data_IF_599416553338
#
_entry.id   IF_599416553338
#
_cell.length_a   1.000
_cell.length_b   1.000
_cell.length_c   1.000
_cell.angle_alpha   90.00
_cell.angle_beta   90.00
_cell.angle_gamma   90.00
#
_symmetry.space_group_name_H-M   'P 1'
#
loop_
_entity.id
_entity.type
_entity.pdbx_description
1 polymer ?
#
# COMPACT_ATOMS: atom_id res chain seq x y z
N UNK A 1 12.26 32.53 -64.22
CA UNK A 1 13.08 31.38 -64.14
C UNK A 1 12.14 30.40 -62.65
N UNK A 2 11.64 29.33 -62.62
CA UNK A 2 11.07 28.55 -61.80
C UNK A 2 10.08 29.09 -60.31
N UNK A 3 8.74 28.95 -60.21
CA UNK A 3 8.02 27.22 -60.43
C UNK A 3 8.24 27.06 -59.00
N UNK A 4 6.92 26.54 -58.26
CA UNK A 4 6.50 25.86 -57.63
C UNK A 4 7.24 25.43 -55.51
N UNK A 5 7.09 25.22 -54.78
CA UNK A 5 5.28 24.16 -54.93
C UNK A 5 5.17 23.99 -53.22
N UNK A 6 3.87 24.72 -52.69
CA UNK A 6 2.81 24.18 -51.38
C UNK A 6 3.31 22.71 -51.45
N UNK A 7 4.31 22.45 -50.01
CA UNK A 7 3.45 20.94 -49.75
C UNK A 7 2.95 21.08 -47.88
N UNK A 8 1.72 21.29 -48.12
CA UNK A 8 1.03 20.23 -46.88
C UNK A 8 1.56 18.98 -46.54
N UNK A 9 1.60 18.80 -45.26
CA UNK A 9 1.20 17.61 -44.76
C UNK A 9 1.85 16.38 -45.43
N UNK A 10 2.43 15.56 -44.15
CA UNK A 10 2.22 13.96 -44.13
C UNK A 10 2.85 13.77 -42.86
N UNK A 11 2.10 13.33 -41.97
CA UNK A 11 2.07 12.50 -40.77
C UNK A 11 2.77 11.03 -41.16
N UNK A 12 4.27 11.03 -40.93
CA UNK A 12 4.45 9.55 -41.12
C UNK A 12 3.83 8.41 -39.84
N UNK A 13 2.52 8.15 -40.40
CA UNK A 13 2.26 7.06 -39.32
C UNK A 13 3.16 5.41 -39.94
N UNK A 14 4.15 4.96 -39.08
CA UNK A 14 4.59 3.94 -39.11
C UNK A 14 3.58 2.99 -38.49
N UNK A 15 3.09 2.37 -39.70
CA UNK A 15 2.47 1.02 -39.67
C UNK A 15 3.08 -0.11 -38.97
N UNK A 16 2.42 -0.85 -38.09
CA UNK A 16 2.85 -1.65 -37.16
C UNK A 16 3.24 -3.33 -37.66
N UNK A 17 4.35 -3.42 -38.02
CA UNK A 17 4.63 -5.06 -38.31
C UNK A 17 4.58 -5.98 -37.54
N UNK A 18 3.41 -6.57 -38.12
CA UNK A 18 2.99 -7.86 -37.27
C UNK A 18 4.40 -8.61 -37.13
N UNK A 19 4.85 -8.90 -35.98
CA UNK A 19 6.37 -9.75 -35.71
C UNK A 19 5.75 -10.75 -35.12
N UNK A 20 5.75 -12.16 -35.25
CA UNK A 20 5.92 -12.78 -34.42
C UNK A 20 5.66 -12.84 -32.64
N UNK A 21 4.96 -13.07 -31.97
CA UNK A 21 4.77 -13.49 -30.56
C UNK A 21 5.72 -14.39 -30.37
N UNK A 22 7.05 -14.20 -30.38
CA UNK A 22 7.86 -15.27 -29.43
C UNK A 22 7.33 -14.90 -27.59
N UNK A 23 7.18 -16.05 -27.31
CA UNK A 23 6.68 -15.68 -25.99
C UNK A 23 8.22 -15.75 -25.57
N UNK A 24 8.42 -14.16 -24.76
CA UNK A 24 9.91 -13.63 -24.13
C UNK A 24 8.73 -13.77 -22.83
N UNK A 25 9.21 -14.44 -22.06
CA UNK A 25 9.16 -13.94 -20.58
C UNK A 25 10.07 -13.17 -20.41
N UNK A 26 10.24 -12.17 -20.47
CA UNK A 26 11.08 -10.74 -20.17
C UNK A 26 10.86 -10.52 -18.54
N UNK A 27 11.47 -10.57 -17.95
CA UNK A 27 12.04 -10.28 -16.72
C UNK A 27 10.71 -8.74 -16.38
N UNK A 28 10.15 -8.75 -15.41
CA UNK A 28 9.46 -7.34 -14.84
C UNK A 28 10.34 -6.35 -14.65
N UNK A 29 11.72 -6.43 -14.70
CA UNK A 29 13.23 -5.47 -14.80
C UNK A 29 13.09 -4.90 -15.81
N UNK A 30 12.39 -4.94 -17.11
CA UNK A 30 12.78 -3.74 -18.72
C UNK A 30 11.69 -2.35 -18.34
N UNK A 31 10.81 -2.21 -17.15
CA UNK A 31 9.94 -0.97 -16.91
C UNK A 31 10.90 -0.36 -15.83
N UNK A 32 11.69 -0.18 -15.35
CA UNK A 32 12.47 0.81 -14.67
C UNK A 32 13.63 1.38 -14.90
N UNK A 33 13.63 2.73 -14.06
CA UNK A 33 14.05 3.92 -14.78
C UNK A 33 15.59 3.13 -14.15
N UNK A 34 16.64 3.65 -15.08
CA UNK A 34 17.91 2.78 -15.16
C UNK A 34 18.66 3.79 -13.77
N UNK A 35 19.43 3.46 -13.08
CA UNK A 35 20.72 4.20 -11.84
C UNK A 35 21.01 5.29 -12.73
N UNK A 36 21.48 6.23 -12.37
CA UNK A 36 22.25 7.29 -12.86
C UNK A 36 23.74 7.03 -12.79
N UNK A 37 24.71 7.31 -13.48
CA UNK A 37 26.10 6.80 -13.09
C UNK A 37 26.77 8.31 -13.29
N UNK A 38 26.25 9.56 -13.99
CA UNK A 38 27.52 10.32 -14.32
C UNK A 38 26.16 12.23 -13.57
N UNK A 39 27.59 12.75 -13.44
CA UNK A 39 26.60 13.98 -12.79
C UNK A 39 25.97 13.96 -11.45
N UNK A 40 26.82 12.83 -10.55
CA UNK A 40 25.94 12.44 -9.18
C UNK A 40 25.91 13.53 -7.87
N UNK A 41 25.41 14.21 -7.51
CA UNK A 41 25.47 14.80 -6.32
C UNK A 41 25.99 13.89 -5.03
N UNK A 42 26.70 14.45 -4.14
CA UNK A 42 27.40 13.90 -2.89
C UNK A 42 26.21 13.18 -2.38
N UNK A 43 26.58 12.05 -1.72
CA UNK A 43 25.81 11.79 -0.10
C UNK A 43 25.59 12.80 0.80
N UNK A 44 26.26 13.50 1.20
CA UNK A 44 26.52 14.53 1.91
C UNK A 44 25.66 15.72 1.69
N UNK A 45 25.13 16.14 0.63
CA UNK A 45 24.65 16.98 -0.47
C UNK A 45 23.27 16.49 -0.14
N UNK A 46 22.75 14.93 -0.90
CA UNK A 46 21.40 14.82 -0.41
C UNK A 46 21.12 14.25 0.74
N UNK A 47 21.89 14.22 1.75
CA UNK A 47 22.19 14.53 3.37
C UNK A 47 21.34 15.58 3.78
N UNK A 48 22.18 16.69 3.58
CA UNK A 48 21.57 17.89 3.65
C UNK A 48 20.01 18.51 3.06
N UNK A 49 19.91 18.25 1.50
CA UNK A 49 18.47 18.42 1.33
C UNK A 49 17.67 17.59 2.62
N UNK A 50 17.77 16.22 2.81
CA UNK A 50 17.09 15.76 3.75
C UNK A 50 16.62 15.93 4.51
N UNK A 51 17.47 16.27 5.55
CA UNK A 51 17.53 17.28 6.60
C UNK A 51 16.91 18.95 7.25
N UNK A 52 16.78 19.51 5.64
CA UNK A 52 16.32 20.41 4.98
C UNK A 52 14.55 20.14 5.30
N UNK A 53 14.33 18.93 4.39
CA UNK A 53 13.16 18.49 3.87
C UNK A 53 12.13 18.01 4.88
N UNK A 54 13.03 17.48 5.70
CA UNK A 54 12.32 16.65 6.80
C UNK A 54 12.01 17.75 7.91
N UNK A 55 13.22 18.59 7.91
CA UNK A 55 12.70 19.88 8.80
C UNK A 55 11.57 20.40 8.77
N UNK A 56 11.21 20.81 7.24
CA UNK A 56 10.41 21.41 6.83
C UNK A 56 9.26 21.05 7.15
N UNK A 57 8.82 19.52 7.19
CA UNK A 57 8.16 18.95 6.93
C UNK A 57 7.31 18.37 8.56
N UNK A 58 8.73 18.49 9.79
CA UNK A 58 7.93 18.31 10.78
C UNK A 58 7.27 20.00 11.55
N UNK A 59 7.91 20.82 10.98
CA UNK A 59 7.16 22.61 10.98
C UNK A 59 6.03 22.84 10.59
N UNK A 60 5.28 21.50 9.69
CA UNK A 60 3.99 21.81 8.96
C UNK A 60 3.20 21.49 10.34
N UNK A 61 2.09 22.39 10.07
CA UNK A 61 1.23 22.57 10.87
C UNK A 61 0.22 21.52 11.04
N UNK A 62 -0.25 20.65 9.86
CA UNK A 62 -1.10 19.06 9.52
C UNK A 62 -0.21 17.66 9.69
N UNK A 63 0.62 17.85 8.72
CA UNK A 63 0.73 16.02 8.42
C UNK A 63 1.35 15.61 8.71
N UNK A 64 2.11 15.93 9.72
CA UNK A 64 3.42 15.31 10.21
C UNK A 64 2.97 14.98 11.95
N UNK A 65 2.05 16.06 12.75
CA UNK A 65 1.32 15.50 14.09
C UNK A 65 0.49 14.97 13.72
N UNK A 66 -0.58 14.84 13.02
CA UNK A 66 -1.67 14.25 12.28
C UNK A 66 -0.78 12.45 12.07
N UNK A 67 0.12 12.07 11.33
CA UNK A 67 0.74 11.23 11.55
C UNK A 67 1.33 10.15 12.88
N UNK A 68 1.83 11.16 13.46
CA UNK A 68 2.42 10.44 14.79
C UNK A 68 1.14 10.47 15.61
N UNK A 69 -0.24 11.48 15.66
CA UNK A 69 -1.26 11.18 16.11
C UNK A 69 -1.76 9.69 15.68
N UNK A 70 -2.11 9.12 14.62
CA UNK A 70 -2.66 7.88 13.90
C UNK A 70 -1.63 6.98 14.34
N UNK A 71 -0.84 7.31 14.29
CA UNK A 71 0.24 6.24 14.52
C UNK A 71 0.38 5.60 16.08
N UNK A 72 0.62 7.15 17.08
CA UNK A 72 0.22 6.85 18.80
C UNK A 72 -1.06 6.01 19.36
N UNK A 73 -2.26 6.50 18.06
CA UNK A 73 -3.89 5.92 18.28
C UNK A 73 -3.75 4.82 17.84
N UNK A 74 -3.06 4.19 16.76
CA UNK A 74 -3.97 2.94 16.31
C UNK A 74 -2.95 1.98 16.23
N UNK A 75 -1.55 2.44 16.36
CA UNK A 75 -0.46 0.88 16.31
C UNK A 75 0.22 0.78 17.95
N UNK A 76 -1.09 1.04 19.04
CA UNK A 76 -0.38 0.50 20.16
C UNK A 76 -0.72 -0.84 20.43
N UNK A 77 -1.70 -1.78 20.14
CA UNK A 77 -1.44 -3.14 19.61
C UNK A 77 -0.85 -3.96 18.71
N UNK A 78 0.32 -3.30 18.12
CA UNK A 78 1.55 -3.41 16.98
C UNK A 78 2.46 -3.58 17.49
N UNK A 79 3.15 -4.49 18.63
CA UNK A 79 4.27 -4.49 20.06
C UNK A 79 5.05 -4.91 19.16
N UNK A 80 5.11 -5.89 18.13
CA UNK A 80 6.04 -7.58 17.45
C UNK A 80 6.07 -6.66 16.34
N UNK A 81 6.54 -5.52 16.05
CA UNK A 81 6.37 -5.02 14.78
C UNK A 81 8.32 -4.79 14.86
N UNK A 82 9.40 -5.74 14.34
CA UNK A 82 10.67 -5.70 14.25
C UNK A 82 11.71 -5.02 13.24
N UNK A 83 11.00 -4.87 12.22
CA UNK A 83 11.53 -4.40 10.77
C UNK A 83 10.57 -3.60 9.89
N UNK A 84 11.06 -2.47 8.97
CA UNK A 84 10.09 -1.60 8.47
C UNK A 84 11.18 -1.76 6.89
N UNK A 85 10.05 -1.67 5.73
CA UNK A 85 10.34 -2.15 4.63
C UNK A 85 10.09 -1.00 3.92
N UNK A 86 10.77 -0.09 3.04
CA UNK A 86 10.54 0.91 2.10
C UNK A 86 11.04 0.62 0.67
N UNK A 87 9.91 0.04 -0.01
CA UNK A 87 10.30 -0.17 -1.44
C UNK A 87 9.96 1.09 -2.35
N UNK A 88 10.51 1.01 -3.65
CA UNK A 88 10.26 2.42 -4.56
C UNK A 88 9.93 3.41 -4.32
N UNK A 89 11.01 4.16 -3.61
CA UNK A 89 10.85 5.69 -3.29
C UNK A 89 11.05 6.44 -4.07
N UNK A 90 11.99 5.84 -5.21
CA UNK A 90 12.94 6.74 -6.29
C UNK A 90 14.21 7.19 -6.30
N UNK A 91 14.86 7.84 -6.97
CA UNK A 91 16.51 8.09 -6.36
C UNK A 91 15.83 9.57 -5.97
N UNK A 92 16.97 10.13 -4.88
CA UNK A 92 17.07 11.44 -4.50
C UNK A 92 18.04 12.47 -5.23
N UNK A 93 18.68 12.04 -6.32
CA UNK A 93 18.98 13.18 -7.28
C UNK A 93 18.62 12.57 -8.97
N UNK A 94 17.41 13.32 -9.04
CA UNK A 94 16.91 12.95 -10.17
C UNK A 94 17.41 13.83 -11.68
N UNK A 95 17.95 13.52 -13.17
CA UNK A 95 18.77 13.48 -13.86
C UNK A 95 18.66 15.13 -14.18
N UNK A 96 16.86 15.44 -14.17
CA UNK A 96 16.21 16.35 -14.69
C UNK A 96 15.94 17.59 -13.44
N UNK A 97 17.09 18.37 -13.34
CA UNK A 97 16.79 19.44 -11.94
C UNK A 97 15.39 19.90 -12.05
N UNK A 98 14.78 19.33 -13.04
CA UNK A 98 13.28 20.20 -13.27
C UNK A 98 12.13 19.59 -12.49
N UNK A 99 12.49 18.26 -12.20
CA UNK A 99 11.32 17.45 -11.75
C UNK A 99 11.23 18.06 -10.12
N UNK A 100 10.87 19.11 -9.69
CA UNK A 100 11.33 19.47 -8.41
C UNK A 100 10.72 18.77 -7.84
N UNK A 101 9.33 18.45 -7.77
CA UNK A 101 8.17 17.99 -7.34
C UNK A 101 8.49 16.11 -7.23
N UNK A 102 8.83 15.75 -8.25
CA UNK A 102 9.33 14.06 -8.48
C UNK A 102 10.47 14.17 -6.58
N UNK A 103 11.62 15.14 -6.49
CA UNK A 103 12.03 15.11 -5.27
C UNK A 103 12.12 15.12 -4.32
N UNK A 104 10.58 16.14 -4.02
CA UNK A 104 10.30 16.79 -2.99
C UNK A 104 9.58 15.23 -2.78
N UNK A 105 8.83 14.57 -3.21
CA UNK A 105 8.20 13.29 -2.91
C UNK A 105 9.11 12.51 -2.56
N UNK A 106 9.94 12.27 -2.84
CA UNK A 106 10.92 11.06 -2.36
C UNK A 106 11.49 11.80 -1.06
N UNK A 107 12.00 12.82 -0.88
CA UNK A 107 11.93 13.19 0.59
C UNK A 107 11.00 13.22 1.46
N UNK A 108 9.75 13.61 1.36
CA UNK A 108 8.41 13.67 2.04
C UNK A 108 8.91 12.43 2.26
N UNK A 109 8.27 11.14 1.42
CA UNK A 109 8.26 9.50 1.61
C UNK A 109 9.21 9.51 2.95
N UNK A 110 10.76 9.42 2.57
CA UNK A 110 11.12 9.27 3.46
C UNK A 110 11.26 10.00 4.94
N UNK A 111 11.13 10.98 4.77
CA UNK A 111 10.42 11.85 6.34
C UNK A 111 9.50 11.15 7.11
N UNK A 112 8.22 10.65 6.21
CA UNK A 112 7.33 10.22 6.32
C UNK A 112 7.55 8.77 7.42
N UNK A 113 8.31 8.32 6.79
CA UNK A 113 9.13 6.42 6.82
C UNK A 113 9.75 6.65 8.38
N UNK A 114 10.60 7.45 8.21
CA UNK A 114 11.32 7.51 9.40
C UNK A 114 10.57 7.65 10.61
N UNK A 115 9.38 9.27 10.74
CA UNK A 115 8.71 9.40 11.07
C UNK A 115 7.78 8.19 12.14
N UNK A 116 7.25 7.61 10.98
CA UNK A 116 6.56 6.53 11.67
C UNK A 116 7.22 5.19 12.25
N UNK A 117 8.67 5.31 11.80
CA UNK A 117 9.48 4.22 12.41
C UNK A 117 9.96 4.72 13.45
N UNK A 118 10.05 6.20 14.24
CA UNK A 118 10.30 6.60 15.62
C UNK A 118 8.93 6.19 16.67
N UNK A 119 8.02 6.47 16.12
CA UNK A 119 6.73 5.91 16.91
C UNK A 119 6.72 4.85 17.23
N UNK A 120 6.86 3.73 16.29
CA UNK A 120 6.71 2.16 15.84
C UNK A 120 7.69 1.83 17.45
N UNK A 121 8.43 2.61 17.45
CA UNK A 121 9.89 2.43 17.91
C UNK A 121 9.47 2.70 19.74
N UNK A 122 8.82 3.57 20.13
CA UNK A 122 8.69 3.80 21.41
C UNK A 122 7.25 3.10 21.80
N UNK A 123 6.66 2.83 20.52
CA UNK A 123 5.49 1.29 21.17
C UNK A 123 6.02 0.16 21.52
N UNK A 124 7.02 -0.54 20.33
CA UNK A 124 7.61 -1.64 20.53
C UNK A 124 8.56 -2.00 22.06
N UNK A 125 8.94 -0.40 22.20
CA UNK A 125 10.14 -0.80 23.30
C UNK A 125 11.27 -1.35 22.40
N UNK A 126 11.60 -1.28 20.96
CA UNK A 126 12.66 -2.06 20.22
C UNK A 126 13.07 -0.90 19.20
N UNK A 127 14.00 -1.51 18.77
CA UNK A 127 15.09 -0.93 17.50
C UNK A 127 14.10 -1.36 16.44
N UNK A 128 13.60 -0.89 15.73
CA UNK A 128 13.39 -1.40 13.99
C UNK A 128 14.17 -1.57 13.05
N UNK A 129 14.66 -2.62 12.34
CA UNK A 129 15.16 -2.78 11.48
C UNK A 129 14.92 -2.25 9.97
N UNK A 130 15.78 -0.82 9.64
CA UNK A 130 15.14 -0.44 8.08
C UNK A 130 15.79 -0.82 6.82
N UNK A 131 15.11 -1.18 6.10
CA UNK A 131 15.06 -2.00 4.93
C UNK A 131 14.99 -0.89 3.74
N UNK A 132 15.66 -0.72 2.80
CA UNK A 132 15.15 0.16 1.36
C UNK A 132 15.31 -1.01 0.00
N UNK A 133 14.23 -0.72 -0.74
CA UNK A 133 15.25 -1.21 -1.62
C UNK A 133 14.53 -0.33 -3.11
N UNK A 134 15.55 0.02 -3.82
CA UNK A 134 14.45 0.85 -5.30
C UNK A 134 15.56 0.63 -6.26
N UNK A 135 15.01 -0.19 -7.38
CA UNK A 135 16.02 -0.31 -8.92
C UNK A 135 16.68 1.29 -9.43
N UNK A 136 16.07 2.47 -8.97
CA UNK A 136 16.32 3.79 -9.72
C UNK A 136 17.40 3.55 -8.61
N UNK A 137 17.94 3.19 -7.48
CA UNK A 137 19.06 4.12 -6.60
C UNK A 137 20.13 3.65 -7.27
N UNK A 138 21.23 4.97 -7.38
CA UNK A 138 22.06 5.12 -7.89
C UNK A 138 23.15 5.14 -6.53
N UNK A 139 24.63 5.07 -7.02
CA UNK A 139 25.83 5.13 -5.67
C UNK A 139 25.31 6.16 -4.74
N UNK A 140 25.23 7.03 -5.23
CA UNK A 140 25.02 8.29 -4.07
C UNK A 140 24.03 8.29 -3.04
N UNK A 141 22.73 7.87 -3.77
CA UNK A 141 21.39 6.97 -3.04
C UNK A 141 21.87 6.24 -1.76
N UNK A 142 22.51 5.21 -2.35
CA UNK A 142 22.48 4.16 -1.34
C UNK A 142 23.58 4.46 -0.29
N UNK A 143 24.69 5.27 -0.69
CA UNK A 143 25.65 5.60 0.49
C UNK A 143 24.90 6.80 1.35
N UNK A 144 23.78 7.37 0.52
CA UNK A 144 23.18 8.53 1.53
C UNK A 144 22.28 7.76 2.73
N UNK A 145 21.47 6.96 2.13
CA UNK A 145 20.68 6.17 2.78
C UNK A 145 21.21 5.21 4.20
N UNK A 146 22.63 4.66 3.42
CA UNK A 146 23.28 4.23 4.46
C UNK A 146 24.21 4.75 5.32
N UNK A 147 24.31 6.22 5.32
CA UNK A 147 24.83 6.99 6.25
C UNK A 147 23.77 7.35 7.39
N UNK A 148 22.94 7.37 7.03
CA UNK A 148 21.47 7.98 7.80
C UNK A 148 21.06 6.42 8.72
N UNK A 149 21.72 5.03 8.37
CA UNK A 149 21.35 4.05 9.17
C UNK A 149 20.81 3.03 8.32
N UNK A 150 20.50 3.28 7.01
CA UNK A 150 19.52 2.61 6.69
C UNK A 150 20.47 1.34 5.92
N UNK A 151 19.85 -0.01 6.04
CA UNK A 151 20.23 -0.79 4.87
C UNK A 151 19.68 -0.93 3.09
N UNK A 152 20.38 -1.21 2.62
CA UNK A 152 20.36 -1.12 1.30
C UNK A 152 20.24 -2.52 0.85
N UNK A 153 19.03 -3.30 -0.04
CA UNK A 153 18.66 -4.37 -0.37
C UNK A 153 18.54 -4.62 -1.74
N UNK A 154 19.78 -5.43 -2.55
CA UNK A 154 19.13 -5.81 -4.00
C UNK A 154 18.07 -6.00 -4.67
N UNK A 155 17.18 -5.68 -5.09
CA UNK A 155 15.80 -6.78 -6.17
C UNK A 155 16.21 -8.35 -5.89
N UNK A 156 15.14 -8.98 -5.77
CA UNK A 156 13.64 -8.15 -5.22
C UNK A 156 13.59 -8.99 -3.90
N UNK A 157 15.35 -8.97 -2.66
CA UNK A 157 15.23 -9.02 -1.32
C UNK A 157 14.35 -8.19 -0.48
N UNK A 158 13.70 -6.78 -0.69
CA UNK A 158 12.84 -6.20 0.04
C UNK A 158 11.40 -6.60 -0.32
N UNK A 159 11.44 -7.28 -1.49
CA UNK A 159 9.80 -7.66 -0.77
C UNK A 159 9.43 -9.23 -0.34
N UNK A 160 10.77 -9.53 -0.36
CA UNK A 160 10.57 -11.21 0.30
C UNK A 160 11.13 -10.89 2.14
N UNK A 161 11.04 -9.70 2.39
CA UNK A 161 11.28 -8.94 3.76
C UNK A 161 9.67 -9.12 4.13
N UNK A 162 9.20 -8.92 3.81
CA UNK A 162 7.62 -8.32 4.44
C UNK A 162 7.08 -9.61 5.02
N UNK A 163 6.73 -9.43 5.97
CA UNK A 163 6.18 -10.96 7.11
C UNK A 163 5.07 -9.91 8.09
N UNK A 164 4.38 -10.66 8.41
CA UNK A 164 3.63 -10.02 9.40
C UNK A 164 4.33 -9.31 10.93
N UNK A 165 5.24 -9.56 11.32
CA UNK A 165 6.49 -8.56 12.45
C UNK A 165 6.84 -7.02 11.23
N UNK A 166 6.43 -6.58 9.86
CA UNK A 166 6.85 -5.69 9.16
C UNK A 166 5.86 -4.82 9.02
N UNK A 167 6.31 -3.33 9.05
CA UNK A 167 5.88 -1.94 8.56
C UNK A 167 6.23 -1.84 7.36
N UNK A 168 5.33 -2.41 6.41
CA UNK A 168 5.72 -2.26 4.47
C UNK A 168 5.54 -1.17 3.97
N UNK A 169 6.12 -0.06 4.05
CA UNK A 169 5.85 1.51 3.49
C UNK A 169 6.07 1.23 1.66
N UNK A 170 5.09 1.43 1.13
CA UNK A 170 5.19 1.08 -0.75
C UNK A 170 4.25 1.87 -0.78
N UNK A 171 4.84 3.19 -1.23
CA UNK A 171 3.60 4.49 -1.84
C UNK A 171 4.30 4.38 -3.65
N UNK A 172 2.64 4.32 -4.44
CA UNK A 172 2.62 4.45 -5.69
C UNK A 172 3.39 3.06 -6.48
N UNK A 173 3.71 2.15 -5.58
CA UNK A 173 4.62 1.56 -6.68
C UNK A 173 3.32 0.31 -7.51
N UNK A 174 4.10 -0.26 -8.20
CA UNK A 174 3.45 -1.13 -9.46
C UNK A 174 2.80 -2.30 -9.03
N UNK A 175 1.80 -2.74 -9.75
CA UNK A 175 0.31 -3.79 -9.04
C UNK A 175 1.48 -5.32 -9.32
N UNK A 176 2.42 -5.68 -9.79
CA UNK A 176 3.42 -6.65 -9.79
C UNK A 176 4.17 -6.53 -8.54
N UNK A 177 4.62 -5.45 -8.34
CA UNK A 177 5.25 -5.58 -6.74
C UNK A 177 4.95 -5.46 -5.36
N UNK A 178 3.57 -4.77 -5.38
CA UNK A 178 2.60 -5.08 -4.45
C UNK A 178 2.65 -6.61 -4.30
N UNK A 179 2.15 -7.41 -5.58
CA UNK A 179 1.59 -8.86 -5.43
C UNK A 179 3.17 -9.61 -4.92
N UNK A 180 3.93 -9.26 -5.27
CA UNK A 180 5.21 -10.05 -4.74
C UNK A 180 5.88 -9.70 -3.24
N UNK A 181 4.97 -8.59 -2.82
CA UNK A 181 5.65 -8.11 -1.33
C UNK A 181 4.61 -8.62 -0.58
N UNK A 182 3.67 -8.99 -0.98
CA UNK A 182 2.12 -9.27 -0.13
C UNK A 182 1.98 -11.03 -0.72
N UNK A 183 2.47 -11.69 -1.22
CA UNK A 183 2.28 -13.46 -1.37
C UNK A 183 2.16 -14.02 0.08
N UNK A 184 2.93 -13.67 0.75
CA UNK A 184 2.92 -14.25 1.93
C UNK A 184 2.27 -13.68 3.15
N UNK A 185 2.76 -13.85 4.15
CA UNK A 185 2.03 -13.30 5.40
C UNK A 185 1.73 -11.42 5.26
N UNK A 186 0.34 -11.33 5.20
CA UNK A 186 -0.04 -9.84 5.15
C UNK A 186 1.19 -9.11 6.61
N UNK A 187 2.00 -7.75 6.10
CA UNK A 187 2.33 -7.18 7.21
C UNK A 187 1.45 -7.13 8.38
N UNK A 188 2.02 -6.18 9.41
CA UNK A 188 1.36 -5.62 10.77
C UNK A 188 0.76 -4.40 10.53
N UNK A 189 1.33 -3.91 9.28
CA UNK A 189 1.31 -2.18 9.31
C UNK A 189 1.80 -1.69 7.66
N UNK A 190 0.51 -1.38 7.24
CA UNK A 190 1.06 -1.69 5.65
C UNK A 190 0.63 0.53 5.18
N UNK A 191 1.47 0.85 4.75
CA UNK A 191 1.43 2.45 3.86
C UNK A 191 1.67 1.85 2.45
N UNK A 192 0.58 2.59 1.50
CA UNK A 192 0.48 2.29 -0.04
C UNK A 192 -0.47 2.99 -0.38
N UNK A 193 -0.77 2.50 -2.19
CA UNK A 193 -1.75 2.76 -2.68
C UNK A 193 -3.29 2.58 -2.44
N UNK A 194 -3.80 3.13 -2.31
CA UNK A 194 -5.51 2.79 -1.75
C UNK A 194 -5.85 1.45 -2.08
N UNK A 195 -7.01 0.64 -1.96
CA UNK A 195 -7.25 -0.33 -2.84
C UNK A 195 -8.53 0.77 -3.91
N UNK A 196 -9.38 1.32 -3.02
CA UNK A 196 -10.05 2.31 -3.80
C UNK A 196 -9.71 2.83 -5.35
N UNK A 197 -8.49 3.03 -5.37
CA UNK A 197 -7.48 3.81 -6.13
C UNK A 197 -7.02 3.26 -7.46
N UNK A 198 -7.25 1.95 -7.23
CA UNK A 198 -6.60 1.05 -8.15
C UNK A 198 -7.37 0.70 -9.31
N UNK A 199 -8.70 1.10 -9.44
CA UNK A 199 -10.03 0.81 -10.52
C UNK A 199 -9.90 -0.04 -11.59
N UNK A 200 -11.18 -0.53 -12.24
CA UNK A 200 -11.44 -1.43 -13.14
C UNK A 200 -10.23 -1.27 -14.05
N UNK A 201 -9.85 -0.91 -14.11
CA UNK A 201 -8.92 -0.61 -15.68
C UNK A 201 -7.98 -1.01 -16.28
N UNK A 202 -7.45 -2.60 -15.37
CA UNK A 202 -6.16 -3.20 -15.73
C UNK A 202 -7.04 -4.61 -15.24
N UNK A 203 -8.17 -5.29 -15.37
CA UNK A 203 -8.69 -6.51 -14.39
C UNK A 203 -7.82 -7.74 -14.68
N UNK A 204 -6.67 -7.79 -15.89
CA UNK A 204 -5.74 -8.99 -15.64
C UNK A 204 -4.66 -9.11 -14.39
N UNK A 205 -4.72 -8.19 -13.96
CA UNK A 205 -3.63 -8.18 -12.73
C UNK A 205 -4.17 -7.88 -11.94
N UNK A 206 -4.85 -8.84 -10.33
CA UNK A 206 -5.54 -8.42 -9.44
C UNK A 206 -4.42 -8.08 -8.46
N UNK A 207 -4.82 -7.03 -6.87
CA UNK A 207 -4.00 -7.27 -6.00
C UNK A 207 -4.97 -7.59 -4.80
N UNK A 208 -4.99 -8.78 -5.09
CA UNK A 208 -5.84 -9.63 -3.97
C UNK A 208 -5.55 -9.14 -2.47
N UNK A 209 -4.11 -9.65 -1.86
CA UNK A 209 -3.69 -9.37 -0.73
C UNK A 209 -3.90 -7.48 -0.27
N UNK A 210 -4.04 -6.46 -1.08
CA UNK A 210 -4.80 -5.14 -1.01
C UNK A 210 -5.69 -5.24 -0.31
N UNK A 211 -6.71 -5.52 -1.42
CA UNK A 211 -7.76 -5.97 -0.94
C UNK A 211 -8.63 -6.29 0.12
N UNK A 212 -7.81 -7.84 0.41
CA UNK A 212 -8.02 -8.78 1.67
C UNK A 212 -7.98 -7.59 2.69
N UNK A 213 -7.09 -6.70 3.10
CA UNK A 213 -6.22 -5.83 3.71
C UNK A 213 -7.31 -4.83 4.00
N UNK A 214 -7.82 -4.51 2.79
CA UNK A 214 -9.09 -3.36 2.92
C UNK A 214 -10.38 -3.63 3.38
N UNK A 215 -10.71 -5.43 3.41
CA UNK A 215 -11.91 -5.68 3.95
C UNK A 215 -11.32 -5.82 5.83
N UNK A 216 -10.06 -5.81 5.83
CA UNK A 216 -10.33 -6.67 7.35
C UNK A 216 -9.25 -6.33 8.26
N UNK A 217 -8.73 -4.92 7.70
CA UNK A 217 -7.94 -3.81 8.32
C UNK A 217 -8.55 -2.76 9.17
N UNK A 218 -8.17 -2.26 10.04
CA UNK A 218 -8.53 -0.69 10.06
C UNK A 218 -7.69 0.23 9.38
N UNK A 219 -8.64 1.10 8.91
CA UNK A 219 -7.85 1.90 7.34
C UNK A 219 -7.89 3.81 7.76
N UNK A 220 -7.34 4.10 7.28
CA UNK A 220 -7.32 5.63 7.04
C UNK A 220 -6.52 6.54 6.22
N UNK A 221 -7.15 7.12 5.54
CA UNK A 221 -6.32 8.16 4.28
C UNK A 221 -4.58 8.53 5.21
N UNK A 222 -3.70 8.97 4.05
CA UNK A 222 -2.54 9.32 4.59
C UNK A 222 -2.24 10.86 4.88
N UNK A 223 -2.23 10.61 5.73
CA UNK A 223 -2.03 12.47 6.04
C UNK A 223 -1.44 13.43 4.84
N UNK A 224 -1.96 14.51 4.17
CA UNK A 224 -1.27 14.93 3.04
C UNK A 224 -1.77 16.77 3.06
N UNK A 225 -0.58 17.33 3.19
CA UNK A 225 -1.01 18.83 2.65
C UNK A 225 -1.88 19.30 1.23
N UNK A 226 -2.64 19.64 1.20
CA UNK A 226 -3.11 20.50 -0.20
C UNK A 226 -3.01 20.43 -1.54
N UNK A 227 -1.80 20.83 -1.19
CA UNK A 227 -0.36 21.29 -2.35
C UNK A 227 0.55 19.76 -2.62
N UNK A 228 0.79 18.97 -1.61
CA UNK A 228 1.82 17.98 -1.69
C UNK A 228 0.95 17.31 -2.50
N UNK A 229 1.75 16.04 -3.48
CA UNK A 229 1.21 15.04 -4.44
C UNK A 229 1.67 13.72 -3.85
N UNK A 230 2.84 13.33 -2.67
CA UNK A 230 3.53 12.78 -2.37
C UNK A 230 2.82 11.47 -2.14
N UNK A 231 1.50 11.66 -1.64
CA UNK A 231 0.68 10.84 -0.78
C UNK A 231 -0.18 10.87 -1.36
N UNK A 232 -0.86 11.58 -2.42
CA UNK A 232 -2.22 11.24 -3.41
C UNK A 232 -2.51 9.71 -3.36
N UNK A 233 -4.00 9.34 -3.02
CA UNK A 233 -4.26 7.91 -2.88
C UNK A 233 -3.67 7.38 -1.85
N UNK A 234 -2.58 7.44 -0.94
CA UNK A 234 -2.30 6.76 -0.16
C UNK A 234 -3.23 6.55 0.97
N UNK A 235 -3.04 5.14 1.43
CA UNK A 235 -4.12 4.73 2.76
C UNK A 235 -2.50 4.02 3.74
N UNK A 236 -3.28 3.99 4.73
CA UNK A 236 -2.72 3.33 5.60
C UNK A 236 -3.59 2.29 6.34
N UNK A 237 -3.01 1.17 6.59
CA UNK A 237 -4.19 0.03 6.90
C UNK A 237 -3.57 -0.95 7.97
N UNK A 238 -3.63 -0.82 9.15
CA UNK A 238 -3.35 -1.69 10.54
C UNK A 238 -4.09 -2.81 10.70
N UNK A 239 -3.05 -4.01 10.79
CA UNK A 239 -3.65 -4.95 11.08
C UNK A 239 -4.47 -5.38 12.47
N UNK A 240 -5.52 -5.53 12.48
CA UNK A 240 -6.45 -5.50 13.45
C UNK A 240 -6.13 -6.07 15.13
N UNK A 241 -6.29 -6.22 16.15
CA UNK A 241 -5.65 -7.40 17.82
C UNK A 241 -6.46 -8.00 16.69
N UNK A 242 -5.29 -9.29 17.45
CA UNK A 242 -5.79 -10.62 17.47
C UNK A 242 -6.35 -10.98 18.87
N UNK A 243 -8.27 -10.89 18.71
CA UNK A 243 -8.62 -11.67 19.91
C UNK A 243 -7.92 -12.62 20.15
N UNK A 244 -7.54 -13.36 21.10
CA UNK A 244 -7.40 -14.61 21.96
C UNK A 244 -8.80 -15.20 21.77
N UNK A 245 -9.15 -15.87 20.77
CA UNK A 245 -9.93 -16.79 21.00
C UNK A 245 -10.41 -17.18 22.52
N UNK A 246 -11.10 -16.10 22.82
CA UNK A 246 -11.29 -16.68 24.24
C UNK A 246 -11.81 -18.23 24.45
N UNK A 247 -11.14 -18.96 25.23
CA UNK A 247 -11.75 -20.27 25.25
C UNK A 247 -13.20 -20.10 26.01
N UNK A 248 -14.07 -20.59 25.01
CA UNK A 248 -15.46 -20.42 25.41
C UNK A 248 -15.80 -21.82 26.53
N UNK A 249 -15.77 -21.62 27.50
CA UNK A 249 -16.13 -22.58 28.39
C UNK A 249 -17.75 -22.20 28.21
N UNK A 250 -17.98 -23.29 27.18
CA UNK A 250 -19.56 -23.67 27.39
C UNK A 250 -19.81 -24.36 28.69
N UNK A 251 -20.86 -23.71 29.08
CA UNK A 251 -21.64 -24.00 30.17
C UNK A 251 -22.14 -24.93 29.72
N UNK A 252 -22.20 -26.48 29.58
CA UNK A 252 -23.46 -27.33 29.08
C UNK A 252 -24.36 -27.51 30.07
N UNK A 253 -25.16 -27.01 28.94
CA UNK A 253 -26.78 -26.88 29.12
C UNK A 253 -27.32 -28.32 29.23
N UNK A 254 -27.15 -29.03 30.35
CA UNK A 254 -27.88 -30.55 30.30
C UNK A 254 -29.16 -30.40 29.73
N UNK A 255 -29.25 -31.12 28.67
CA UNK A 255 -30.47 -31.28 27.97
C UNK A 255 -30.90 -32.67 28.40
N UNK A 256 -31.65 -32.56 30.01
CA UNK A 256 -32.83 -33.88 30.34
C UNK A 256 -33.13 -34.75 28.74
N UNK A 257 -32.62 -35.80 28.58
CA UNK A 257 -33.78 -36.89 27.74
C UNK A 257 -35.15 -36.94 28.54
N UNK A 258 -36.34 -36.27 27.40
CA UNK A 258 -37.70 -37.07 28.04
C UNK A 258 -38.00 -37.98 26.60
N UNK A 259 -37.86 -39.38 27.16
CA UNK A 259 -38.47 -40.37 26.50
C UNK A 259 -39.83 -39.86 26.08
N UNK A 260 -40.32 -39.82 24.54
CA UNK A 260 -42.22 -39.60 24.12
C UNK A 260 -42.14 -40.94 23.60
N UNK A 261 -42.72 -42.12 24.23
CA UNK A 261 -43.85 -43.11 24.12
C UNK A 261 -44.74 -42.88 22.96
N UNK A 262 -44.98 -43.29 21.99
CA UNK A 262 -45.81 -43.59 20.78
C UNK A 262 -47.46 -43.52 21.41
N UNK A 263 -48.28 -42.74 20.43
CA UNK A 263 -49.55 -42.25 20.52
C UNK A 263 -49.97 -41.60 19.81
N UNK A 264 -50.75 -42.34 18.65
CA UNK A 264 -52.22 -41.78 17.46
C UNK A 264 -52.60 -40.76 17.02
N UNK A 265 -52.32 -40.60 16.05
CA UNK A 265 -52.90 -39.80 14.84
C UNK A 265 -54.51 -39.07 15.34
N UNK A 266 -54.14 -37.70 15.20
CA UNK A 266 -55.51 -37.70 14.80
C UNK A 266 -55.46 -36.07 13.71
N UNK A 267 -55.91 -36.31 12.20
CA UNK A 267 -55.96 -35.31 11.18
C UNK A 267 -56.51 -33.82 11.98
N UNK A 268 -55.99 -32.88 11.82
CA UNK A 268 -57.31 -31.33 11.30
C UNK A 268 -55.97 -30.62 10.31
N UNK A 269 -56.82 -30.14 9.76
CA UNK A 269 -56.50 -29.43 8.13
C UNK A 269 -57.13 -28.05 8.51
N UNK A 270 -56.15 -26.92 7.63
CA UNK A 270 -57.16 -25.54 7.61
C UNK A 270 -56.53 -24.61 8.34
N UNK A 271 -55.85 -23.17 7.58
CA UNK A 271 -55.30 -22.18 7.83
C UNK A 271 -53.49 -21.68 6.99
N UNK A 272 -54.06 -21.73 6.06
CA UNK A 272 -53.02 -20.78 4.98
C UNK A 272 -53.23 -20.05 4.03
N UNK A 273 -54.59 -19.33 4.60
CA UNK A 273 -55.26 -18.59 3.36
C UNK A 273 -55.50 -17.15 4.26
N UNK A 274 -54.40 -16.74 4.97
CA UNK A 274 -54.72 -15.43 5.64
C UNK A 274 -53.72 -14.40 5.51
N UNK A 275 -52.46 -14.68 5.36
CA UNK A 275 -51.31 -13.79 5.48
C UNK A 275 -51.08 -13.18 3.68
N UNK A 276 -51.45 -13.49 2.51
CA UNK A 276 -51.16 -13.21 1.16
C UNK A 276 -52.34 -11.81 0.84
N UNK A 277 -53.60 -11.93 1.89
CA UNK A 277 -54.40 -10.21 1.74
C UNK A 277 -54.48 -9.09 2.45
N UNK A 278 -53.08 -8.77 2.84
CA UNK A 278 -53.15 -7.83 3.84
C UNK A 278 -51.37 -7.15 3.03
N UNK A 279 -51.20 -7.07 2.72
CA UNK A 279 -49.63 -6.14 2.20
C UNK A 279 -50.23 -5.46 0.70
N UNK A 280 -51.47 -6.10 0.20
CA UNK A 280 -51.99 -5.22 -0.86
C UNK A 280 -52.61 -3.62 -0.69
N UNK A 281 -52.78 -3.73 0.37
CA UNK A 281 -53.54 -2.29 0.91
C UNK A 281 -52.74 -1.33 1.62
N UNK A 282 -51.32 -1.26 1.61
CA UNK A 282 -50.62 0.33 1.37
C UNK A 282 -49.60 0.43 -0.03
N UNK A 283 -50.55 0.90 -0.94
CA UNK A 283 -50.05 1.88 -1.73
C UNK A 283 -51.24 2.84 -1.69
N UNK A 284 -50.66 4.42 -1.90
CA UNK A 284 -51.18 5.03 -1.83
C UNK A 284 -51.84 6.37 -0.35
N UNK A 285 -50.78 6.89 -0.05
CA UNK A 285 -50.36 8.11 0.26
C UNK A 285 -49.34 9.01 0.41
#
# INVERSE_FOLDING_TARGET
MSSSQDSSDWTRVVRKGRKNRRNNTESHSSRHAKPQTEGLRSPEDLEKDYRQHRKRWEEEAYSCPRLRELVTAKASHLTEIDKAVHLGVGTFDPNDGLNLDGKRSTFAQLAAFEIMVEELEKITSGKIETFFQDPAFNASDKKFLENIGHTILDDPKGTQMVDEKTLFFGVHLYRPVYNDALKGELPALFVGTGWEDWGDIFADEHIENVERMHKAYERCDFPQERLDCAFSTTSIYWKPKCEEEGEAKGKGIVIEEVEIENGEEKKESDGEEELLKKLEATTIN
#
